data_IF_941538068878
#
_entry.id   IF_941538068878
#
_cell.length_a   1.000
_cell.length_b   1.000
_cell.length_c   1.000
_cell.angle_alpha   90.00
_cell.angle_beta   90.00
_cell.angle_gamma   90.00
#
_symmetry.space_group_name_H-M   'P 1'
#
loop_
_entity.id
_entity.type
_entity.pdbx_description
1 polymer ?
#
# COMPACT_ATOMS: atom_id res chain seq x y z
N UNK A 1 78.19 -51.22 -2.95
CA UNK A 1 77.95 -51.71 -1.94
C UNK A 1 76.48 -51.57 -2.45
N UNK A 2 75.83 -53.12 -2.15
CA UNK A 2 74.74 -53.40 -2.11
C UNK A 2 73.86 -53.13 -0.84
N UNK A 3 72.85 -53.24 -1.12
CA UNK A 3 71.33 -54.04 -0.19
C UNK A 3 70.20 -53.42 -0.30
N UNK A 4 69.83 -53.97 -1.17
CA UNK A 4 68.36 -54.85 -1.47
C UNK A 4 67.63 -55.35 -0.12
N UNK A 5 66.44 -54.75 -0.27
CA UNK A 5 65.65 -55.72 0.35
C UNK A 5 63.82 -54.99 1.24
N UNK A 6 62.75 -54.91 0.46
CA UNK A 6 61.92 -56.05 0.59
C UNK A 6 60.62 -55.32 0.53
N UNK A 7 60.23 -56.17 -0.39
CA UNK A 7 57.78 -56.14 -0.52
C UNK A 7 57.30 -56.30 0.79
N UNK A 8 56.51 -55.26 0.83
CA UNK A 8 55.27 -55.44 1.51
C UNK A 8 53.90 -55.11 1.37
N UNK A 9 53.65 -56.27 0.79
CA UNK A 9 52.02 -56.15 -0.18
C UNK A 9 50.77 -56.13 0.98
N UNK A 10 50.21 -55.14 1.36
CA UNK A 10 48.81 -54.66 2.28
C UNK A 10 48.07 -54.17 1.67
N UNK A 11 46.95 -55.14 1.53
CA UNK A 11 45.47 -54.84 0.77
C UNK A 11 44.96 -53.68 1.73
N UNK A 12 44.17 -52.81 1.13
CA UNK A 12 43.40 -51.65 1.80
C UNK A 12 42.11 -52.10 1.40
N UNK A 13 41.46 -52.19 2.24
CA UNK A 13 39.88 -52.31 1.81
C UNK A 13 39.15 -51.27 1.93
N UNK A 14 38.11 -50.77 0.55
CA UNK A 14 37.67 -49.46 0.58
C UNK A 14 36.51 -49.83 1.09
N UNK A 15 36.30 -49.17 1.93
CA UNK A 15 35.06 -48.69 2.95
C UNK A 15 34.03 -47.62 2.28
N UNK A 16 33.13 -47.75 1.54
CA UNK A 16 32.69 -46.91 0.76
C UNK A 16 31.01 -46.29 1.89
N UNK A 17 31.51 -45.17 2.78
CA UNK A 17 30.41 -44.31 3.36
C UNK A 17 29.77 -43.59 1.98
N UNK A 18 28.18 -44.17 2.39
CA UNK A 18 26.98 -43.72 1.48
C UNK A 18 26.97 -42.53 2.73
N UNK A 19 27.05 -41.16 2.43
CA UNK A 19 26.51 -40.07 3.06
C UNK A 19 25.57 -39.79 2.61
N UNK A 20 24.17 -40.77 3.13
CA UNK A 20 22.95 -39.95 2.40
C UNK A 20 22.82 -38.92 2.76
N UNK A 21 22.71 -37.63 1.81
CA UNK A 21 22.15 -36.51 2.19
C UNK A 21 20.71 -35.58 2.63
N UNK A 22 20.27 -36.19 3.60
CA UNK A 22 19.07 -35.16 3.54
C UNK A 22 19.06 -33.89 3.20
N UNK A 23 18.66 -33.53 2.16
CA UNK A 23 17.93 -31.96 1.28
C UNK A 23 16.93 -31.59 2.74
N UNK A 24 17.96 -30.81 3.25
CA UNK A 24 17.22 -29.47 3.72
C UNK A 24 17.21 -28.40 3.33
N UNK A 25 15.76 -28.59 2.20
CA UNK A 25 15.47 -27.47 1.27
C UNK A 25 14.07 -26.96 2.11
N UNK A 26 13.40 -27.58 2.88
CA UNK A 26 12.09 -26.89 3.56
C UNK A 26 11.89 -26.12 4.44
N UNK A 27 13.26 -25.70 5.37
CA UNK A 27 13.52 -25.09 6.72
C UNK A 27 14.03 -23.80 6.21
N UNK A 28 14.45 -23.17 5.06
CA UNK A 28 14.81 -22.06 4.33
C UNK A 28 13.60 -21.11 4.16
N UNK A 29 12.75 -22.10 3.41
CA UNK A 29 11.21 -21.40 2.52
C UNK A 29 10.50 -21.33 4.04
N UNK A 30 10.73 -22.09 5.07
CA UNK A 30 9.63 -21.75 6.12
C UNK A 30 9.64 -20.69 6.28
N UNK A 31 11.13 -20.19 7.44
CA UNK A 31 11.55 -18.91 7.83
C UNK A 31 11.39 -18.14 7.21
N UNK A 32 11.44 -17.93 6.11
CA UNK A 32 11.27 -16.60 5.09
C UNK A 32 10.02 -15.84 4.90
N UNK A 33 9.02 -16.53 5.66
CA UNK A 33 7.01 -16.81 5.44
C UNK A 33 6.62 -15.98 6.77
N UNK A 34 7.60 -16.17 8.12
CA UNK A 34 7.12 -16.34 9.49
C UNK A 34 6.95 -15.03 9.35
N UNK A 35 7.67 -13.68 8.96
CA UNK A 35 7.63 -12.56 9.19
C UNK A 35 7.35 -11.86 7.50
N UNK A 36 6.19 -11.14 7.74
CA UNK A 36 5.89 -10.23 6.06
C UNK A 36 5.75 -9.05 6.39
N UNK A 37 6.58 -8.17 5.24
CA UNK A 37 7.11 -6.89 5.91
C UNK A 37 6.23 -6.44 4.45
N UNK A 38 5.28 -5.21 5.22
CA UNK A 38 4.29 -4.07 4.52
C UNK A 38 4.93 -2.81 4.21
N UNK A 39 4.62 -2.31 3.08
CA UNK A 39 5.21 -0.91 2.77
C UNK A 39 3.78 -0.30 3.23
N UNK A 40 4.13 1.10 3.61
CA UNK A 40 3.37 1.94 4.05
C UNK A 40 4.09 3.23 4.09
N UNK A 41 3.29 4.22 2.89
CA UNK A 41 3.85 5.64 2.57
C UNK A 41 3.17 6.58 3.22
N UNK A 42 2.19 6.36 4.31
CA UNK A 42 1.63 6.62 5.78
C UNK A 42 0.78 7.35 5.29
N UNK A 43 -0.20 6.80 4.19
CA UNK A 43 -1.59 7.11 3.91
C UNK A 43 -2.61 6.44 4.84
N UNK A 44 -3.32 6.68 5.26
CA UNK A 44 -4.12 6.21 6.35
C UNK A 44 -5.29 5.07 5.69
N UNK A 45 -5.45 5.60 4.76
CA UNK A 45 -6.15 4.42 3.74
C UNK A 45 -5.27 3.15 4.05
N UNK A 46 -3.84 3.11 3.42
CA UNK A 46 -3.14 1.76 3.80
C UNK A 46 -2.37 1.67 5.33
N UNK A 47 -2.34 1.89 5.72
CA UNK A 47 -2.65 1.73 7.25
C UNK A 47 -4.03 1.41 7.78
N UNK A 48 -5.12 2.08 7.34
CA UNK A 48 -5.85 0.93 7.43
C UNK A 48 -5.92 -0.48 6.92
N UNK A 49 -5.52 -0.59 5.49
CA UNK A 49 -5.83 -1.89 5.05
C UNK A 49 -4.39 -2.69 5.48
N UNK A 50 -3.02 -2.47 5.93
CA UNK A 50 -2.15 -3.45 6.70
C UNK A 50 -2.30 -3.68 7.49
N UNK A 51 -2.99 -3.01 8.65
CA UNK A 51 -3.30 -2.91 10.23
C UNK A 51 -4.55 -4.12 9.79
N UNK A 52 -5.41 -4.21 9.36
CA UNK A 52 -6.80 -5.35 8.76
C UNK A 52 -5.65 -6.55 8.49
N UNK A 53 -4.79 -7.00 7.43
CA UNK A 53 -4.50 -7.90 7.30
C UNK A 53 -3.87 -8.25 8.31
N UNK A 54 -2.76 -7.10 8.58
CA UNK A 54 -1.91 -7.46 10.04
C UNK A 54 -2.56 -8.14 11.12
N UNK A 55 -3.76 -7.97 11.57
CA UNK A 55 -4.72 -8.57 12.60
C UNK A 55 -5.24 -9.91 12.79
N UNK A 56 -5.14 -10.30 11.32
CA UNK A 56 -5.51 -11.68 10.47
C UNK A 56 -4.33 -12.39 10.84
N UNK A 57 -2.95 -12.10 9.59
CA UNK A 57 -1.75 -12.55 9.97
C UNK A 57 -1.29 -12.78 11.21
N UNK A 58 -1.24 -12.44 12.22
CA UNK A 58 -1.10 -12.30 13.89
C UNK A 58 -1.56 -13.32 14.38
N UNK A 59 -3.15 -13.26 14.23
CA UNK A 59 -4.27 -14.59 14.50
C UNK A 59 -4.31 -15.94 13.86
N UNK A 60 -3.29 -15.96 12.59
CA UNK A 60 -2.79 -17.31 11.69
C UNK A 60 -1.60 -18.00 12.79
N UNK A 61 -0.48 -16.60 12.73
CA UNK A 61 0.62 -17.17 13.71
C UNK A 61 1.83 -16.52 13.01
N UNK A 62 1.51 -15.25 11.90
CA UNK A 62 2.46 -14.69 11.16
C UNK A 62 3.10 -13.96 11.74
N UNK A 63 4.02 -12.68 11.70
CA UNK A 63 4.42 -11.76 12.26
C UNK A 63 4.11 -10.85 10.94
N UNK A 64 3.51 -9.58 11.36
CA UNK A 64 3.86 -8.40 10.46
C UNK A 64 4.88 -7.31 10.63
N UNK A 65 5.06 -6.81 9.95
CA UNK A 65 6.62 -5.80 10.06
C UNK A 65 5.99 -4.31 9.02
N UNK A 66 5.68 -3.63 9.38
CA UNK A 66 5.44 -2.35 8.53
C UNK A 66 6.55 -1.77 8.67
N UNK A 67 6.72 -1.06 7.38
CA UNK A 67 8.34 -0.12 6.58
C UNK A 67 7.35 0.96 5.77
N UNK A 68 7.98 2.18 6.57
CA UNK A 68 7.04 3.49 6.33
C UNK A 68 8.74 3.99 5.18
N UNK A 69 8.12 3.60 4.34
CA UNK A 69 8.67 4.24 3.15
C UNK A 69 7.85 5.17 1.60
N UNK A 70 8.44 5.56 1.44
CA UNK A 70 7.49 6.31 0.14
C UNK A 70 7.43 5.31 -1.29
N UNK A 71 6.22 5.47 -2.35
CA UNK A 71 6.75 4.88 -2.95
C UNK A 71 7.21 4.30 -4.22
N UNK A 72 8.11 5.21 -4.47
CA UNK A 72 8.89 4.90 -5.24
C UNK A 72 10.30 3.82 -4.70
N UNK A 73 10.22 4.15 -3.22
CA UNK A 73 11.16 3.30 -2.71
C UNK A 73 10.51 2.31 -2.62
N UNK A 74 9.08 2.21 -2.27
CA UNK A 74 8.55 0.79 -2.17
C UNK A 74 8.57 -0.10 -3.43
N UNK A 75 8.76 0.29 -4.52
CA UNK A 75 8.70 -0.18 -5.79
C UNK A 75 10.27 -1.11 -6.01
N UNK A 76 10.86 -0.26 -5.42
CA UNK A 76 12.59 -0.78 -5.39
C UNK A 76 12.86 -1.88 -4.40
N UNK A 77 12.62 -1.78 -3.44
CA UNK A 77 12.64 -2.54 -2.51
C UNK A 77 11.50 -4.01 -2.60
N UNK A 78 10.27 -3.88 -3.10
CA UNK A 78 9.77 -5.13 -3.61
C UNK A 78 10.37 -6.09 -4.52
N UNK A 79 11.14 -4.70 -5.53
CA UNK A 79 11.85 -5.35 -6.57
C UNK A 79 13.29 -5.91 -5.99
N UNK A 80 14.05 -5.49 -5.03
CA UNK A 80 15.37 -6.01 -4.24
C UNK A 80 14.84 -7.09 -3.43
N UNK A 81 13.10 -7.44 -3.24
CA UNK A 81 12.72 -8.89 -2.37
C UNK A 81 13.30 -7.89 -0.74
N UNK A 82 13.11 -7.07 -0.60
CA UNK A 82 13.10 -6.29 1.25
C UNK A 82 12.23 -6.18 1.62
N UNK A 83 10.96 -5.81 0.61
CA UNK A 83 9.56 -5.90 0.98
C UNK A 83 8.97 -6.92 0.46
N UNK A 84 7.65 -7.24 1.36
CA UNK A 84 6.78 -8.33 0.90
C UNK A 84 5.44 -7.79 -0.03
N UNK A 85 5.07 -6.87 0.75
CA UNK A 85 3.68 -6.22 0.44
C UNK A 85 3.59 -4.74 0.37
N UNK A 86 2.39 -4.68 -0.82
CA UNK A 86 2.55 -3.49 -0.95
C UNK A 86 0.72 -3.18 -1.44
N UNK A 87 -0.45 -2.95 -0.44
CA UNK A 87 -1.54 -3.39 -0.63
C UNK A 87 -2.02 -1.22 -1.16
N UNK A 88 -1.10 -0.88 -1.68
CA UNK A 88 -1.49 0.46 -2.01
C UNK A 88 -1.01 0.94 -3.36
N UNK A 89 -1.51 0.31 -4.37
CA UNK A 89 -0.98 0.03 -5.96
C UNK A 89 -2.23 1.09 -6.59
N UNK A 90 -2.08 2.56 -6.64
CA UNK A 90 -3.38 3.02 -7.06
C UNK A 90 -2.51 3.25 -8.73
N UNK A 91 -3.68 2.62 -9.24
CA UNK A 91 -3.69 2.59 -10.65
C UNK A 91 -4.94 3.40 -11.69
N UNK A 92 -4.36 4.22 -12.11
CA UNK A 92 -3.14 4.25 -13.27
C UNK A 92 -2.47 4.85 -12.69
N UNK A 93 -2.18 5.72 -11.47
CA UNK A 93 -1.53 7.03 -11.50
C UNK A 93 0.22 6.18 -11.17
N UNK A 94 0.38 4.95 -10.62
CA UNK A 94 1.56 4.16 -10.33
C UNK A 94 1.95 3.32 -11.65
N UNK A 95 1.30 3.63 -12.54
CA UNK A 95 1.51 2.30 -13.70
C UNK A 95 3.18 2.78 -14.48
N UNK A 96 3.70 3.84 -14.24
CA UNK A 96 5.26 4.06 -14.69
C UNK A 96 5.72 2.86 -13.53
N UNK A 97 6.10 2.95 -12.38
CA UNK A 97 6.75 2.24 -11.17
C UNK A 97 6.36 0.83 -11.98
N UNK A 98 4.96 0.37 -12.01
CA UNK A 98 4.56 -1.49 -12.07
C UNK A 98 5.76 -1.57 -13.23
N UNK A 99 5.33 -0.84 -14.54
CA UNK A 99 6.04 -1.10 -15.92
C UNK A 99 7.71 -1.26 -15.79
N UNK A 100 8.28 -0.15 -15.09
CA UNK A 100 9.41 -0.09 -14.72
C UNK A 100 9.87 -2.11 -13.90
N UNK A 101 9.23 -2.29 -12.72
CA UNK A 101 9.32 -3.42 -11.96
C UNK A 101 8.98 -4.50 -12.75
N UNK A 102 8.06 -4.67 -13.55
CA UNK A 102 7.30 -6.15 -14.07
C UNK A 102 8.61 -6.57 -15.07
N UNK A 103 9.17 -5.33 -15.71
CA UNK A 103 10.27 -5.28 -16.65
C UNK A 103 11.85 -5.90 -16.19
N UNK A 104 11.57 -5.95 -15.17
CA UNK A 104 12.91 -6.23 -13.58
C UNK A 104 12.39 -8.12 -13.48
N UNK A 105 10.84 -7.79 -13.39
CA UNK A 105 10.65 -9.39 -12.84
C UNK A 105 10.08 -9.09 -11.52
N UNK A 106 10.67 -8.28 -11.07
CA UNK A 106 10.38 -7.92 -9.45
C UNK A 106 9.82 -7.83 -8.53
N UNK A 107 8.18 -7.80 -9.70
CA UNK A 107 6.98 -7.79 -8.30
C UNK A 107 5.94 -8.55 -9.25
N UNK A 108 5.14 -8.84 -8.35
CA UNK A 108 3.95 -9.82 -8.93
C UNK A 108 2.15 -9.00 -8.52
N UNK A 109 1.13 -8.59 -9.24
CA UNK A 109 0.40 -8.25 -9.02
C UNK A 109 -0.91 -9.57 -8.77
N UNK A 110 -1.18 -9.62 -7.23
CA UNK A 110 -2.36 -10.84 -6.77
C UNK A 110 -3.76 -10.49 -7.20
N UNK A 111 -4.32 -8.81 -7.71
CA UNK A 111 -5.59 -8.37 -8.28
C UNK A 111 -5.69 -7.24 -7.32
N UNK A 112 -7.11 -6.48 -7.74
CA UNK A 112 -7.74 -5.35 -7.43
C UNK A 112 -8.30 -5.88 -6.09
N UNK A 113 -7.64 -5.21 -4.96
CA UNK A 113 -8.06 -4.88 -3.67
C UNK A 113 -9.54 -3.77 -2.86
N UNK A 114 -9.16 -2.56 -3.50
CA UNK A 114 -10.41 -1.50 -3.82
C UNK A 114 -10.39 -1.35 -5.20
N UNK A 115 -11.99 -1.18 -5.07
CA UNK A 115 -12.42 -0.61 -6.66
C UNK A 115 -13.21 0.49 -6.25
N UNK A 116 -13.33 1.73 -7.59
CA UNK A 116 -14.31 2.54 -7.62
C UNK A 116 -13.74 3.62 -6.58
N UNK A 117 -12.44 3.60 -6.23
CA UNK A 117 -11.50 4.65 -5.24
C UNK A 117 -11.39 6.10 -6.99
N UNK A 118 -10.82 7.38 -6.28
CA UNK A 118 -11.07 7.96 -6.92
C UNK A 118 -9.96 8.96 -6.46
N UNK A 119 -8.58 9.69 -7.43
CA UNK A 119 -8.03 10.87 -6.70
C UNK A 119 -8.33 12.16 -7.61
N UNK A 120 -8.27 13.29 -7.55
CA UNK A 120 -7.93 14.93 -7.64
C UNK A 120 -7.63 15.80 -7.21
N UNK A 121 -7.75 17.07 -7.63
CA UNK A 121 -7.68 18.15 -6.92
C UNK A 121 -9.80 18.71 -6.30
N UNK A 122 -9.22 19.22 -5.35
CA UNK A 122 -10.71 19.65 -4.44
C UNK A 122 -10.53 21.15 -4.09
N UNK A 123 -11.65 21.66 -3.91
CA UNK A 123 -11.66 23.25 -3.08
C UNK A 123 -12.44 22.99 -1.98
N UNK A 124 -12.92 23.69 -1.10
CA UNK A 124 -14.25 24.05 0.09
C UNK A 124 -15.08 24.38 -1.08
N UNK A 125 -16.40 23.85 -0.49
CA UNK A 125 -17.37 24.29 -1.14
C UNK A 125 -17.83 25.81 -0.90
N UNK A 126 -17.25 26.53 0.11
CA UNK A 126 -17.12 28.19 -0.14
C UNK A 126 -15.76 28.87 -0.99
N UNK A 127 -15.38 27.83 -1.81
CA UNK A 127 -14.31 28.49 -2.94
C UNK A 127 -15.37 28.11 -4.29
N UNK A 128 -15.72 27.01 -4.38
CA UNK A 128 -16.61 26.69 -5.58
C UNK A 128 -18.04 27.45 -6.21
N UNK A 129 -18.74 28.03 -4.63
CA UNK A 129 -19.50 28.98 -5.09
C UNK A 129 -19.05 30.29 -5.39
N UNK A 130 -18.02 30.60 -5.06
CA UNK A 130 -17.59 31.52 -5.96
C UNK A 130 -16.69 31.77 -7.35
N UNK A 131 -17.17 30.25 -7.58
CA UNK A 131 -17.08 30.04 -8.93
C UNK A 131 -15.85 29.23 -10.20
N UNK A 132 -15.33 28.47 -8.68
CA UNK A 132 -14.11 27.46 -8.69
C UNK A 132 -14.99 25.92 -9.12
N UNK A 133 -14.37 25.27 -10.16
CA UNK A 133 -15.45 24.15 -10.02
C UNK A 133 -14.69 23.53 -11.14
N UNK A 134 -13.59 24.05 -11.51
CA UNK A 134 -12.67 23.20 -12.76
C UNK A 134 -11.52 23.37 -12.45
N UNK A 135 -10.08 22.33 -13.39
CA UNK A 135 -9.23 23.22 -13.13
C UNK A 135 -9.25 24.48 -14.19
N UNK A 136 -9.57 24.38 -15.07
CA UNK A 136 -9.44 25.64 -16.05
C UNK A 136 -10.08 27.07 -15.25
N UNK A 137 -10.34 26.81 -14.18
CA UNK A 137 -10.38 28.41 -13.36
C UNK A 137 -9.88 28.68 -12.23
N UNK A 138 -8.92 27.55 -12.05
CA UNK A 138 -7.98 27.91 -11.30
C UNK A 138 -6.50 29.21 -11.89
N UNK A 139 -6.32 29.33 -12.75
CA UNK A 139 -4.76 30.07 -13.78
C UNK A 139 -5.73 31.78 -13.68
N UNK A 140 -6.89 31.80 -13.46
CA UNK A 140 -7.61 33.31 -13.30
C UNK A 140 -7.28 34.00 -11.84
N UNK A 141 -7.32 32.98 -11.27
CA UNK A 141 -7.68 33.10 -9.35
C UNK A 141 -6.55 32.59 -8.70
N UNK A 142 -5.13 33.04 -9.53
CA UNK A 142 -4.13 32.39 -9.01
C UNK A 142 -3.45 33.25 -7.23
N UNK A 143 -3.98 34.88 -7.41
CA UNK A 143 -3.49 35.59 -6.32
C UNK A 143 -4.49 35.24 -5.21
N UNK A 144 -5.65 35.01 -5.35
CA UNK A 144 -6.35 33.92 -4.05
C UNK A 144 -6.15 32.80 -3.66
N UNK A 145 -5.44 31.69 -4.24
CA UNK A 145 -4.28 30.44 -4.26
C UNK A 145 -3.77 30.84 -3.38
N UNK A 146 -2.92 31.91 -3.49
CA UNK A 146 -1.42 32.75 -3.18
C UNK A 146 -0.51 31.65 -4.27
N UNK A 147 -0.69 31.71 -5.41
CA UNK A 147 -0.65 30.51 -6.44
C UNK A 147 0.21 28.92 -5.87
N UNK A 148 -0.53 28.64 -4.81
CA UNK A 148 -0.08 27.15 -4.33
C UNK A 148 -1.84 26.06 -4.50
N UNK A 149 -0.97 25.15 -4.75
CA UNK A 149 -1.26 23.43 -5.05
C UNK A 149 -1.05 22.58 -3.67
N UNK A 150 -1.85 22.57 -2.65
CA UNK A 150 -1.61 21.45 -1.57
C UNK A 150 -1.57 20.21 -1.88
N UNK A 151 -0.27 19.34 -1.65
CA UNK A 151 0.10 18.04 -2.19
C UNK A 151 0.11 17.39 -0.82
N UNK A 152 0.39 15.83 -1.00
CA UNK A 152 0.86 15.13 -0.29
C UNK A 152 2.58 15.06 0.01
N UNK A 153 3.19 13.95 0.69
CA UNK A 153 4.91 13.76 0.36
C UNK A 153 5.29 13.84 -0.95
N UNK A 154 6.56 13.94 -0.35
CA UNK A 154 7.23 14.54 -1.74
C UNK A 154 7.33 13.12 -2.47
N UNK A 155 7.84 13.40 -3.22
CA UNK A 155 7.46 12.37 -4.70
C UNK A 155 6.61 10.97 -4.78
N UNK A 156 5.30 11.53 -4.05
CA UNK A 156 4.01 10.82 -4.15
C UNK A 156 3.34 11.02 -5.83
N UNK A 157 3.06 9.79 -6.63
CA UNK A 157 2.16 9.99 -7.61
C UNK A 157 1.64 11.31 -7.96
N UNK A 158 0.53 11.11 -7.20
CA UNK A 158 -0.53 12.15 -7.41
C UNK A 158 0.32 13.75 -7.32
N UNK A 159 1.36 14.02 -6.46
CA UNK A 159 2.38 15.36 -6.78
C UNK A 159 2.82 14.89 -8.04
N UNK A 160 3.43 14.03 -8.35
CA UNK A 160 4.24 14.15 -10.09
C UNK A 160 2.98 14.45 -10.87
N UNK A 161 2.01 14.10 -11.11
CA UNK A 161 0.94 14.65 -11.88
C UNK A 161 0.58 16.46 -11.87
N UNK A 162 0.51 16.77 -10.28
CA UNK A 162 0.30 18.21 -10.09
C UNK A 162 1.27 18.95 -10.47
N UNK A 163 2.79 18.21 -10.32
CA UNK A 163 4.04 19.17 -11.06
C UNK A 163 4.39 18.86 -12.12
N UNK A 164 3.75 17.79 -12.89
CA UNK A 164 3.69 17.83 -14.55
C UNK A 164 3.09 19.12 -15.07
N UNK A 165 1.62 19.29 -14.51
CA UNK A 165 0.80 20.65 -15.02
C UNK A 165 1.38 21.69 -14.91
N UNK A 166 2.20 22.25 -13.37
CA UNK A 166 2.82 23.15 -13.34
C UNK A 166 3.69 23.78 -14.17
N UNK A 167 4.61 22.23 -14.33
CA UNK A 167 5.82 22.56 -15.34
C UNK A 167 4.99 22.73 -16.69
N UNK A 168 4.13 22.04 -17.32
CA UNK A 168 3.34 22.55 -18.56
C UNK A 168 3.14 23.90 -18.28
N UNK A 169 2.41 24.55 -17.62
CA UNK A 169 1.46 26.10 -17.37
C UNK A 169 0.19 25.11 -17.61
N UNK A 170 -0.15 24.33 -17.59
CA UNK A 170 -1.64 23.88 -17.97
C UNK A 170 -2.64 24.44 -17.30
N UNK A 171 -3.82 24.79 -18.06
CA UNK A 171 -4.69 25.67 -17.15
C UNK A 171 -4.46 27.25 -16.75
N UNK A 172 -3.45 27.52 -17.13
CA UNK A 172 -2.87 28.79 -16.40
C UNK A 172 -2.19 28.87 -15.24
N UNK A 173 -1.65 27.29 -14.74
CA UNK A 173 -0.48 26.85 -13.71
C UNK A 173 0.92 27.59 -13.81
N UNK A 174 0.52 28.49 -14.62
CA UNK A 174 2.31 29.02 -15.06
C UNK A 174 2.81 29.91 -13.82
N UNK A 175 3.89 29.41 -13.02
CA UNK A 175 4.50 30.59 -11.56
C UNK A 175 3.62 29.57 -10.40
N UNK A 176 2.52 28.49 -10.16
CA UNK A 176 2.21 27.98 -9.37
C UNK A 176 3.26 27.20 -8.75
N UNK A 177 3.10 27.00 -7.42
CA UNK A 177 3.60 26.13 -6.51
C UNK A 177 2.94 24.55 -5.74
N UNK A 178 3.77 23.99 -5.50
CA UNK A 178 2.96 22.62 -5.84
C UNK A 178 3.85 22.03 -4.09
N UNK A 179 3.13 22.53 -3.15
CA UNK A 179 3.65 22.74 -1.71
C UNK A 179 3.64 21.47 -1.49
N UNK A 180 4.84 20.12 -1.00
CA UNK A 180 4.81 19.11 -0.83
C UNK A 180 4.54 18.74 0.80
N UNK A 181 4.23 17.67 1.63
CA UNK A 181 3.95 17.89 2.84
C UNK A 181 3.35 16.48 3.10
N UNK A 182 2.80 16.41 3.81
CA UNK A 182 2.05 14.30 4.29
C UNK A 182 0.73 14.71 4.27
N UNK A 183 -0.30 13.91 4.02
CA UNK A 183 -1.79 13.76 3.76
C UNK A 183 -1.98 14.48 5.48
N UNK A 184 -1.41 13.79 6.09
CA UNK A 184 -1.82 14.93 7.57
C UNK A 184 -1.51 16.42 7.80
N UNK A 185 -0.22 16.89 7.69
CA UNK A 185 -0.22 18.14 7.16
C UNK A 185 -1.04 19.21 5.99
N UNK A 186 -1.22 18.43 5.08
CA UNK A 186 -2.09 18.94 3.96
C UNK A 186 -3.47 19.49 4.38
N UNK A 187 -4.17 18.31 5.28
CA UNK A 187 -5.31 18.52 5.85
C UNK A 187 -5.59 19.22 7.07
N UNK A 188 -4.23 19.62 7.38
CA UNK A 188 -4.23 20.59 9.08
C UNK A 188 -4.17 21.98 8.62
N UNK A 189 -3.90 21.83 7.11
CA UNK A 189 -3.22 23.58 6.28
C UNK A 189 -5.08 23.78 6.12
N UNK A 190 -4.94 22.36 5.30
CA UNK A 190 -7.14 22.43 4.89
C UNK A 190 -8.25 23.54 5.80
N UNK A 191 -7.68 22.81 6.66
CA UNK A 191 -8.60 23.40 8.31
C UNK A 191 -8.22 24.40 8.42
N UNK A 192 -6.59 24.64 8.89
CA UNK A 192 -6.30 26.24 9.09
C UNK A 192 -7.35 27.47 7.94
N UNK A 193 -6.92 26.80 6.78
CA UNK A 193 -7.19 27.90 5.74
C UNK A 193 -9.31 27.94 5.65
N UNK A 194 -9.60 27.09 5.84
CA UNK A 194 -10.91 26.97 5.80
C UNK A 194 -11.50 27.97 6.87
N UNK A 195 -11.20 27.90 8.41
CA UNK A 195 -11.76 28.58 9.36
C UNK A 195 -11.51 30.48 9.37
N UNK A 196 -10.47 30.82 8.36
CA UNK A 196 -10.61 31.95 7.76
C UNK A 196 -11.18 32.31 6.49
N UNK A 197 -11.43 31.34 6.31
CA UNK A 197 -11.99 31.25 4.60
C UNK A 197 -11.70 31.81 3.55
N UNK A 198 -10.08 31.51 3.84
CA UNK A 198 -8.83 31.37 2.88
C UNK A 198 -9.26 30.59 1.79
N UNK A 199 -8.56 30.72 0.52
CA UNK A 199 -8.85 29.90 -0.59
C UNK A 199 -7.90 29.04 -0.33
N UNK A 200 -8.14 27.63 -0.90
CA UNK A 200 -7.06 26.82 -0.95
C UNK A 200 -7.44 25.69 -1.70
N UNK A 201 -6.31 25.02 -2.78
CA UNK A 201 -6.80 23.98 -3.45
C UNK A 201 -5.83 23.01 -3.44
N UNK A 202 -6.36 21.67 -2.88
CA UNK A 202 -5.68 20.63 -2.65
C UNK A 202 -5.85 19.20 -3.48
N UNK A 203 -4.83 18.12 -3.32
CA UNK A 203 -5.31 17.22 -3.42
C UNK A 203 -6.30 16.36 -2.45
N UNK A 204 -7.44 15.59 -3.02
CA UNK A 204 -8.21 14.98 -2.53
C UNK A 204 -8.89 13.86 -3.09
N UNK A 205 -8.37 12.68 -1.80
CA UNK A 205 -9.58 11.22 -2.58
C UNK A 205 -10.53 10.58 -2.07
N UNK A 206 -10.88 9.71 -2.47
CA UNK A 206 -12.23 8.57 -1.59
C UNK A 206 -11.41 7.53 -1.92
N UNK A 207 -12.04 6.73 -1.16
CA UNK A 207 -12.49 6.77 0.72
C UNK A 207 -11.26 7.50 0.97
N UNK A 208 -12.21 8.81 1.85
CA UNK A 208 -11.14 9.49 2.93
C UNK A 208 -12.09 10.06 4.06
N UNK A 209 -11.59 10.40 5.10
CA UNK A 209 -12.87 10.80 5.87
C UNK A 209 -12.89 12.29 6.08
N UNK A 210 -12.02 12.82 5.47
CA UNK A 210 -11.75 14.66 4.85
C UNK A 210 -13.24 14.85 3.87
N UNK A 211 -13.66 13.76 3.20
CA UNK A 211 -14.72 14.07 2.31
C UNK A 211 -16.25 14.38 3.31
N UNK A 212 -16.72 14.07 4.60
CA UNK A 212 -17.44 14.22 5.59
C UNK A 212 -16.88 15.30 6.54
N UNK A 213 -15.44 16.01 6.22
CA UNK A 213 -14.85 16.43 7.27
C UNK A 213 -14.65 18.11 7.33
N UNK A 214 -14.98 18.15 5.46
CA UNK A 214 -15.13 19.13 4.81
C UNK A 214 -16.10 19.48 3.70
N UNK A 215 -16.58 20.17 3.77
CA UNK A 215 -17.83 20.56 2.26
C UNK A 215 -16.93 20.29 1.03
N UNK A 216 -16.42 19.38 0.38
CA UNK A 216 -15.69 19.69 -1.01
C UNK A 216 -16.46 19.68 -1.88
N UNK A 217 -15.84 20.04 -3.60
CA UNK A 217 -16.01 20.02 -4.76
C UNK A 217 -14.91 19.56 -5.07
N UNK A 218 -14.87 18.37 -5.79
CA UNK A 218 -13.91 18.43 -6.49
C UNK A 218 -14.15 18.54 -8.05
N UNK A 219 -13.27 19.14 -8.54
CA UNK A 219 -12.56 20.07 -9.46
C UNK A 219 -12.62 18.96 -11.07
N UNK A 220 -13.62 19.29 -11.85
CA UNK A 220 -13.63 19.22 -12.77
C UNK A 220 -13.02 19.23 -14.08
N UNK A 221 -12.22 18.29 -15.37
CA UNK A 221 -12.02 18.32 -16.31
C UNK A 221 -10.11 18.52 -16.28
N UNK A 222 -10.21 17.64 -15.01
CA UNK A 222 -8.23 16.92 -14.94
C UNK A 222 -8.15 15.91 -15.65
N UNK A 223 -8.96 15.30 -16.07
CA UNK A 223 -9.39 14.28 -16.97
C UNK A 223 -7.38 13.84 -17.55
N UNK A 224 -7.10 14.56 -18.41
CA UNK A 224 -5.45 14.55 -19.22
C UNK A 224 -4.55 14.11 -18.23
N UNK A 225 -4.47 14.42 -17.09
CA UNK A 225 -3.81 14.11 -15.96
C UNK A 225 -4.41 13.14 -14.51
N UNK A 226 -4.96 13.31 -14.50
CA UNK A 226 -5.59 12.29 -13.45
C UNK A 226 -6.44 11.60 -13.50
N UNK A 227 -6.80 10.91 -14.96
CA UNK A 227 -8.03 10.10 -15.67
C UNK A 227 -9.30 10.53 -15.51
N UNK A 228 -10.21 9.95 -16.00
CA UNK A 228 -11.61 10.32 -15.99
C UNK A 228 -12.37 9.81 -14.82
N UNK A 229 -13.67 10.33 -14.52
CA UNK A 229 -14.30 10.20 -13.72
C UNK A 229 -13.53 10.87 -12.24
N UNK A 230 -13.08 12.05 -12.14
CA UNK A 230 -12.34 12.46 -11.17
C UNK A 230 -10.99 11.81 -10.76
N UNK A 231 -10.71 11.59 -11.41
CA UNK A 231 -9.22 10.12 -11.32
C UNK A 231 -9.61 8.91 -10.78
N UNK A 232 -10.80 8.40 -11.44
CA UNK A 232 -11.00 7.07 -10.79
C UNK A 232 -10.07 6.14 -11.11
N UNK A 233 -10.14 5.47 -10.03
CA UNK A 233 -9.06 4.32 -9.26
C UNK A 233 -9.30 3.06 -9.28
N UNK A 234 -8.66 1.88 -9.40
CA UNK A 234 -8.96 0.91 -8.31
C UNK A 234 -7.24 0.84 -7.99
N UNK A 235 -7.47 -0.08 -6.81
CA UNK A 235 -6.17 -0.35 -5.79
C UNK A 235 -5.78 -1.52 -5.76
N UNK A 236 -4.47 -1.78 -6.04
CA UNK A 236 -3.84 -3.61 -6.40
C UNK A 236 -3.42 -3.53 -5.06
N UNK A 237 -3.13 -5.20 -5.04
CA UNK A 237 -1.97 -5.53 -3.64
C UNK A 237 -0.63 -6.10 -4.78
N UNK A 238 0.49 -5.47 -4.53
CA UNK A 238 1.49 -6.25 -5.05
C UNK A 238 2.49 -6.52 -4.46
N UNK A 239 3.26 -7.89 -4.82
CA UNK A 239 3.96 -8.25 -4.03
C UNK A 239 5.33 -8.99 -4.88
N UNK A 240 6.01 -8.98 -3.87
CA UNK A 240 7.50 -9.57 -4.67
C UNK A 240 7.25 -10.61 -5.50
N UNK A 241 8.36 -10.40 -6.17
CA UNK A 241 8.60 -11.63 -7.07
C UNK A 241 8.83 -12.99 -6.59
N UNK A 242 7.78 -13.67 -6.67
CA UNK A 242 8.01 -15.30 -6.64
C UNK A 242 7.23 -15.63 -4.85
N UNK A 243 6.53 -14.18 -4.71
CA UNK A 243 6.01 -14.52 -2.81
C UNK A 243 5.10 -15.11 -3.10
N UNK A 244 4.08 -15.04 -3.23
CA UNK A 244 2.92 -16.33 -3.24
C UNK A 244 3.17 -17.80 -3.62
N UNK A 245 4.07 -18.21 -4.84
CA UNK A 245 4.93 -19.16 -4.85
C UNK A 245 5.42 -19.61 -3.34
N UNK A 246 6.53 -18.63 -3.11
CA UNK A 246 7.39 -19.07 -2.08
C UNK A 246 6.44 -19.41 -0.43
N UNK A 247 5.90 -18.19 0.05
CA UNK A 247 4.73 -18.23 0.63
C UNK A 247 3.25 -18.21 0.45
N UNK A 248 2.75 -19.54 0.11
CA UNK A 248 1.37 -20.06 -0.83
C UNK A 248 0.50 -19.21 0.55
N UNK A 249 0.50 -19.83 1.93
CA UNK A 249 -0.72 -19.42 2.53
C UNK A 249 -1.12 -17.92 2.78
N UNK A 250 0.17 -16.91 2.82
CA UNK A 250 -0.09 -15.76 2.77
C UNK A 250 -0.03 -14.89 1.81
N UNK A 251 -0.03 -15.85 0.04
CA UNK A 251 0.08 -15.11 -0.82
C UNK A 251 -1.54 -15.90 -0.85
N UNK A 252 -2.24 -16.59 -0.60
CA UNK A 252 -3.81 -17.25 -0.56
C UNK A 252 -4.51 -15.84 0.51
N UNK A 253 -4.02 -15.67 1.41
CA UNK A 253 -4.49 -14.42 2.22
C UNK A 253 -4.95 -13.35 1.63
N UNK A 254 -3.37 -13.04 0.59
CA UNK A 254 -3.47 -11.49 0.46
C UNK A 254 -4.44 -11.69 -1.03
N UNK A 255 -4.42 -12.75 -1.70
CA UNK A 255 -5.26 -12.42 -3.31
C UNK A 255 -6.54 -12.73 -2.47
N UNK A 256 -7.44 -13.35 -1.65
CA UNK A 256 -8.33 -13.02 -1.43
C UNK A 256 -9.06 -11.80 -0.74
N UNK A 257 -7.89 -10.99 0.03
CA UNK A 257 -8.52 -9.63 0.73
C UNK A 257 -8.84 -8.78 -0.13
N UNK A 258 -9.74 -8.30 0.50
CA UNK A 258 -10.41 -6.86 -0.58
C UNK A 258 -11.31 -6.41 0.33
N UNK A 259 -11.36 -4.96 0.12
CA UNK A 259 -12.36 -3.41 0.80
C UNK A 259 -13.03 -3.08 0.11
N UNK A 260 -13.84 -2.42 0.99
CA UNK A 260 -14.62 -1.39 0.61
C UNK A 260 -14.23 0.11 0.90
N UNK A 261 -15.07 1.06 0.13
CA UNK A 261 -15.23 2.24 0.73
C UNK A 261 -15.18 2.62 1.87
N UNK A 262 -16.64 1.89 2.11
CA UNK A 262 -17.23 2.05 3.81
C UNK A 262 -16.68 1.39 4.71
N UNK A 263 -15.90 0.18 4.39
CA UNK A 263 -14.87 -0.57 5.59
C UNK A 263 -13.36 0.60 5.57
N UNK A 264 -12.98 1.09 4.73
CA UNK A 264 -11.48 1.66 4.17
C UNK A 264 -12.12 3.73 4.88
N UNK A 265 -12.91 3.93 4.67
CA UNK A 265 -13.91 5.33 5.42
C UNK A 265 -14.29 5.02 6.99
N UNK A 266 -14.09 4.09 7.60
CA UNK A 266 -14.38 3.33 8.77
C UNK A 266 -13.56 3.59 9.40
N UNK A 267 -12.47 2.11 9.13
CA UNK A 267 -10.69 2.29 9.55
C UNK A 267 -10.11 4.18 10.04
N UNK A 268 -10.14 4.35 8.58
CA UNK A 268 -9.80 5.61 8.75
C UNK A 268 -10.51 6.81 9.78
N UNK A 269 -11.75 6.78 9.82
CA UNK A 269 -12.52 7.66 10.79
C UNK A 269 -11.98 7.48 12.50
N UNK A 270 -11.77 5.79 12.48
CA UNK A 270 -11.28 5.48 13.79
C UNK A 270 -9.81 5.65 14.42
N UNK A 271 -9.08 6.00 13.81
CA UNK A 271 -7.67 6.38 13.40
C UNK A 271 -7.49 7.93 13.28
N UNK A 272 -8.08 8.49 12.71
CA UNK A 272 -8.11 10.22 12.44
C UNK A 272 -8.97 10.85 13.16
N UNK A 273 -9.84 10.56 13.50
CA UNK A 273 -11.40 11.04 14.02
C UNK A 273 -11.01 11.01 15.89
N UNK A 274 -11.24 9.27 16.03
CA UNK A 274 -11.56 8.90 17.85
C UNK A 274 -9.33 8.68 18.02
N UNK A 275 -8.62 8.71 17.22
CA UNK A 275 -7.32 8.96 17.52
C UNK A 275 -7.23 6.83 18.12
N UNK A 276 -7.77 6.35 17.25
CA UNK A 276 -7.42 5.00 17.96
C UNK A 276 -5.90 4.55 17.50
N UNK A 277 -5.07 3.36 17.86
CA UNK A 277 -4.18 3.04 17.12
C UNK A 277 -4.61 2.09 15.99
N UNK A 278 -3.88 1.53 14.74
CA UNK A 278 -4.37 0.99 13.69
C UNK A 278 -5.04 -0.33 14.09
N UNK A 279 -4.69 -1.20 14.90
CA UNK A 279 -4.54 -2.39 15.04
C UNK A 279 -5.66 -2.18 15.98
N UNK A 280 -6.15 -1.96 16.79
CA UNK A 280 -7.09 -1.59 17.66
C UNK A 280 -8.53 -1.43 16.32
N UNK A 281 -8.30 0.02 16.02
CA UNK A 281 -9.12 0.21 15.15
C UNK A 281 -9.96 -1.26 14.00
N UNK A 282 -8.11 -2.10 13.64
CA UNK A 282 -9.00 -3.02 12.83
C UNK A 282 -9.14 -3.96 13.62
N UNK A 283 -9.17 -4.48 14.75
CA UNK A 283 -9.92 -5.83 16.12
C UNK A 283 -11.42 -5.02 16.15
N UNK A 284 -11.39 -3.99 16.48
CA UNK A 284 -12.90 -3.29 16.62
C UNK A 284 -13.48 -3.47 15.72
N UNK A 285 -13.13 -3.30 14.27
CA UNK A 285 -14.30 -3.03 13.17
C UNK A 285 -14.26 -4.81 12.06
N UNK A 286 -13.59 -5.61 12.72
CA UNK A 286 -13.42 -7.33 12.35
C UNK A 286 -14.40 -7.99 13.22
N UNK A 287 -14.33 -7.29 14.58
CA UNK A 287 -15.75 -8.21 15.64
C UNK A 287 -16.68 -7.71 15.49
N UNK A 288 -16.96 -5.94 15.12
CA UNK A 288 -18.51 -5.47 14.98
C UNK A 288 -18.82 -6.02 13.55
N UNK A 289 -18.04 -6.23 12.56
CA UNK A 289 -18.34 -6.95 11.11
C UNK A 289 -17.93 -8.06 11.27
N UNK A 290 -17.62 -9.46 11.22
CA UNK A 290 -17.25 -10.50 11.08
C UNK A 290 -17.17 -11.05 9.55
N UNK A 291 -18.28 -11.11 8.82
CA UNK A 291 -18.64 -11.38 7.72
C UNK A 291 -17.81 -11.36 6.35
N UNK A 292 -16.72 -10.71 6.54
CA UNK A 292 -15.92 -10.93 5.39
C UNK A 292 -14.96 -12.08 5.75
N UNK A 293 -14.63 -12.29 6.95
CA UNK A 293 -13.40 -13.19 7.55
C UNK A 293 -13.65 -14.89 6.78
N UNK A 294 -14.90 -15.11 6.60
CA UNK A 294 -15.57 -15.96 5.26
C UNK A 294 -14.78 -16.32 4.11
N UNK A 295 -14.53 -15.18 3.40
CA UNK A 295 -14.64 -14.92 2.11
C UNK A 295 -12.75 -14.88 2.27
N UNK A 296 -12.01 -13.89 3.28
CA UNK A 296 -10.60 -13.84 3.21
C UNK A 296 -10.16 -15.29 3.51
N UNK A 297 -10.62 -15.42 4.40
CA UNK A 297 -9.58 -16.76 4.97
C UNK A 297 -10.64 -18.16 4.03
N UNK A 298 -10.91 -18.25 2.85
CA UNK A 298 -11.25 -19.10 2.22
C UNK A 298 -9.99 -20.07 1.70
N UNK A 299 -9.75 -21.59 2.14
CA UNK A 299 -8.80 -22.23 1.83
C UNK A 299 -7.25 -21.61 2.64
N UNK A 300 -6.88 -20.62 3.82
CA UNK A 300 -6.50 -20.36 4.55
C UNK A 300 -6.08 -20.95 5.93
N UNK A 301 -5.03 -21.53 6.02
CA UNK A 301 -4.76 -22.20 7.26
C UNK A 301 -3.78 -21.34 8.02
N UNK A 302 -3.71 -22.08 9.62
CA UNK A 302 -2.88 -20.92 10.46
C UNK A 302 -1.48 -21.48 10.05
N UNK A 303 -0.08 -21.38 10.51
CA UNK A 303 1.02 -21.38 9.88
C UNK A 303 1.31 -22.96 10.26
N UNK A 304 1.02 -23.60 11.35
CA UNK A 304 0.81 -24.54 11.79
C UNK A 304 -0.09 -25.70 11.10
N UNK A 305 -1.09 -25.18 9.67
CA UNK A 305 -1.70 -26.16 9.02
C UNK A 305 -3.09 -26.07 9.91
N UNK A 306 -3.44 -25.64 10.86
CA UNK A 306 -4.97 -25.54 11.44
C UNK A 306 -6.11 -25.23 10.76
N UNK A 307 -7.12 -24.64 11.36
CA UNK A 307 -8.30 -24.08 10.53
C UNK A 307 -8.12 -22.41 10.50
N UNK A 308 -7.71 -21.83 9.78
CA UNK A 308 -7.12 -20.17 9.72
C UNK A 308 -8.66 -19.35 10.30
N UNK A 309 -9.94 -20.25 9.78
CA UNK A 309 -11.12 -19.22 10.02
C UNK A 309 -11.39 -19.50 11.46
N UNK A 310 -11.59 -20.55 11.58
CA UNK A 310 -11.78 -21.02 13.30
C UNK A 310 -10.14 -19.90 14.28
N UNK A 311 -9.40 -19.98 14.24
CA UNK A 311 -8.28 -18.84 14.50
C UNK A 311 -8.64 -18.37 14.55
N UNK A 312 -8.46 -17.34 13.50
CA UNK A 312 -9.05 -16.12 13.74
C UNK A 312 -10.33 -15.26 14.65
N UNK A 313 -11.35 -16.19 14.44
CA UNK A 313 -12.56 -16.07 14.77
C UNK A 313 -12.41 -16.24 16.40
N UNK A 314 -11.76 -17.13 16.82
CA UNK A 314 -11.29 -17.35 18.25
C UNK A 314 -10.42 -16.36 18.71
N UNK A 315 -9.25 -15.52 17.71
CA UNK A 315 -8.45 -14.56 18.52
C UNK A 315 -9.54 -13.26 18.41
N UNK A 316 -9.89 -12.97 17.63
CA UNK A 316 -11.29 -12.17 17.61
C UNK A 316 -12.70 -11.96 18.93
N UNK A 317 -12.55 -12.89 19.28
CA UNK A 317 -13.99 -13.64 20.27
C UNK A 317 -14.82 -13.37 19.61
N UNK A 318 -15.40 -13.51 18.53
CA UNK A 318 -16.86 -13.50 17.71
C UNK A 318 -16.87 -15.02 17.07
#
# INVERSE_FOLDING_TARGET
MSFAGRRGMMAAGATAIILGGIAMTGAAHAQECDTVVFSDPQWTDITSTNALTGVILEALGYEQKVETISVPVTFEMLGAGEVDVFQGNWMPAQQKFVDAAEKKGGIENLGVNLKVAKFTLAVPEYVAVEGIKSFADLGAHGEEFDHKIYGIEPGAPANQLIQKMIDAGAVGLEGWELVDSSEQAMLAQAKRLERGKDWIVFLAWAPHPMNNQFDLTYLEGGDDYFGPNYGGADVYTLVRGDFAKACPNVGKLLDNVSFTLDMENTMMGLIINDGMAPNDAATKLLKEDPSVLDAWLEGVTTKDGGDGLAAVKDALGV
#
